data_IF_936779526813
#
_entry.id   IF_936779526813
#
_cell.length_a   1.000
_cell.length_b   1.000
_cell.length_c   1.000
_cell.angle_alpha   90.00
_cell.angle_beta   90.00
_cell.angle_gamma   90.00
#
_symmetry.space_group_name_H-M   'P 1'
#
loop_
_entity.id
_entity.type
_entity.pdbx_description
1 polymer ?
#
# COMPACT_ATOMS: atom_id res chain seq x y z
N UNK A 1 1.28 23.62 26.26
CA UNK A 1 2.68 24.78 26.29
C UNK A 1 3.61 23.77 25.52
N UNK A 2 3.58 23.32 24.82
CA UNK A 2 5.00 22.43 24.20
C UNK A 2 5.30 23.38 22.96
N UNK A 3 5.88 24.60 22.70
CA UNK A 3 6.10 25.35 21.69
C UNK A 3 7.79 26.14 22.45
N UNK A 4 8.37 25.32 21.58
CA UNK A 4 9.73 26.37 21.14
C UNK A 4 11.17 25.50 21.10
N UNK A 5 11.17 24.19 21.77
CA UNK A 5 12.88 23.70 22.00
C UNK A 5 12.73 22.11 21.13
N UNK A 6 12.04 21.89 20.16
CA UNK A 6 12.37 21.20 19.30
C UNK A 6 13.17 21.19 17.97
N UNK A 7 13.40 22.59 17.65
CA UNK A 7 13.84 22.74 16.11
C UNK A 7 15.54 22.59 16.00
N UNK A 8 16.06 22.77 17.37
CA UNK A 8 17.70 22.57 16.85
C UNK A 8 18.80 21.65 17.05
N UNK A 9 18.07 20.82 17.39
CA UNK A 9 18.77 19.23 17.57
C UNK A 9 19.07 18.67 16.32
N UNK A 10 18.76 18.81 15.14
CA UNK A 10 19.04 18.03 14.00
C UNK A 10 19.80 18.58 12.96
N UNK A 11 20.64 19.49 13.00
CA UNK A 11 20.77 20.21 12.25
C UNK A 11 22.66 19.70 11.74
N UNK A 12 22.81 18.70 12.41
CA UNK A 12 24.64 17.90 12.20
C UNK A 12 24.46 16.56 11.86
N UNK A 13 23.34 16.27 11.63
CA UNK A 13 23.42 14.85 11.09
C UNK A 13 23.84 14.81 9.36
N UNK A 14 24.76 14.10 8.84
CA UNK A 14 24.66 13.34 7.39
C UNK A 14 23.70 13.51 6.49
N UNK A 15 23.32 14.16 5.43
CA UNK A 15 22.12 14.19 5.12
C UNK A 15 20.84 14.78 5.61
N UNK A 16 21.10 15.84 6.50
CA UNK A 16 20.54 16.87 6.77
C UNK A 16 20.14 17.97 5.73
N UNK A 17 21.08 18.35 5.32
CA UNK A 17 21.18 20.04 4.11
C UNK A 17 21.09 19.20 3.20
N UNK A 18 20.42 17.62 2.70
CA UNK A 18 19.99 17.15 1.75
C UNK A 18 18.63 17.46 1.84
N UNK A 19 17.97 17.36 3.00
CA UNK A 19 16.53 16.91 3.17
C UNK A 19 16.18 18.32 3.18
N UNK A 20 16.47 19.05 3.96
CA UNK A 20 16.45 20.60 4.05
C UNK A 20 16.41 21.32 2.33
N UNK A 21 17.30 21.24 1.81
CA UNK A 21 17.34 21.32 0.19
C UNK A 21 16.41 20.87 -0.89
N UNK A 22 15.99 19.35 -0.17
CA UNK A 22 15.20 18.88 -1.05
C UNK A 22 13.39 19.36 -0.99
N UNK A 23 13.07 19.50 0.53
CA UNK A 23 12.25 20.12 0.86
C UNK A 23 11.65 21.73 0.64
N UNK A 24 13.07 22.62 0.79
CA UNK A 24 12.56 23.98 0.18
C UNK A 24 12.96 23.92 -1.41
N UNK A 25 13.38 22.69 -2.40
CA UNK A 25 12.68 22.86 -3.70
C UNK A 25 11.37 22.20 -3.79
N UNK A 26 10.70 21.47 -3.05
CA UNK A 26 9.79 20.85 -3.62
C UNK A 26 8.33 22.26 -3.47
N UNK A 27 8.45 23.54 -2.25
CA UNK A 27 8.43 24.16 -1.40
C UNK A 27 8.66 25.37 -2.60
N UNK A 28 9.17 25.51 -3.44
CA UNK A 28 9.43 26.49 -4.57
C UNK A 28 9.41 26.25 -6.17
N UNK A 29 9.12 24.89 -6.27
CA UNK A 29 8.87 24.16 -7.08
C UNK A 29 7.47 23.88 -7.61
N UNK A 30 6.39 23.36 -6.68
CA UNK A 30 5.52 23.01 -6.02
C UNK A 30 4.36 24.09 -6.21
N UNK A 31 3.48 23.92 -7.13
CA UNK A 31 2.05 24.82 -7.16
C UNK A 31 1.04 24.76 -6.22
N UNK A 32 0.46 25.93 -5.26
CA UNK A 32 -0.66 25.69 -4.11
C UNK A 32 -1.80 25.16 -4.64
N UNK A 33 -2.08 24.09 -3.98
CA UNK A 33 -3.49 23.36 -3.90
C UNK A 33 -4.42 24.10 -3.49
N UNK A 34 -4.59 25.51 -2.79
CA UNK A 34 -5.61 25.91 -2.04
C UNK A 34 -6.71 26.37 -3.43
N UNK A 35 -7.64 26.91 -3.05
CA UNK A 35 -8.14 28.43 -3.88
C UNK A 35 -7.33 29.75 -4.26
N UNK A 36 -7.64 30.16 -5.41
CA UNK A 36 -6.57 30.96 -5.91
C UNK A 36 -6.41 32.30 -4.51
N UNK A 37 -7.18 32.74 -4.04
CA UNK A 37 -7.27 33.44 -3.20
C UNK A 37 -6.31 33.26 -1.82
N UNK A 38 -6.41 31.75 -1.80
CA UNK A 38 -5.95 32.18 -0.20
C UNK A 38 -4.43 31.81 -0.29
N UNK A 39 -3.74 31.80 -1.84
CA UNK A 39 -2.57 31.34 -2.17
C UNK A 39 -1.50 32.27 -1.94
N UNK A 40 -1.53 32.91 -0.72
CA UNK A 40 -0.59 34.14 -0.60
C UNK A 40 0.95 33.88 -1.62
N UNK A 41 1.38 34.81 -2.36
CA UNK A 41 3.15 34.97 -2.27
C UNK A 41 3.26 33.44 -3.32
N UNK A 42 2.73 32.57 -3.92
CA UNK A 42 3.36 31.34 -4.24
C UNK A 42 4.09 30.68 -4.09
N UNK A 43 3.83 30.33 -2.49
CA UNK A 43 4.37 29.16 -1.81
C UNK A 43 3.68 27.59 -1.80
N UNK A 44 4.29 26.73 -2.47
CA UNK A 44 4.00 25.66 -3.16
C UNK A 44 3.61 24.84 -2.08
N UNK A 45 3.06 23.38 -2.06
CA UNK A 45 2.86 23.09 -0.59
C UNK A 45 4.09 22.55 0.25
N UNK A 46 3.43 22.42 1.48
CA UNK A 46 4.84 22.50 2.41
C UNK A 46 5.00 20.71 2.90
N UNK A 47 6.09 20.53 2.26
CA UNK A 47 6.36 18.99 3.34
C UNK A 47 7.03 19.49 4.65
N UNK A 48 6.79 18.34 5.72
CA UNK A 48 7.79 18.24 7.01
C UNK A 48 7.96 17.17 7.09
N UNK A 49 9.49 16.72 7.73
CA UNK A 49 9.86 15.56 8.10
C UNK A 49 9.58 15.59 10.00
N UNK A 50 9.42 14.17 10.64
CA UNK A 50 9.74 14.12 11.85
C UNK A 50 10.33 12.86 12.09
N UNK A 51 10.96 13.29 12.67
CA UNK A 51 11.92 11.51 13.07
C UNK A 51 11.83 11.38 14.82
N UNK A 52 11.38 10.64 15.12
CA UNK A 52 11.52 9.73 16.51
C UNK A 52 12.47 8.33 16.68
N UNK A 53 12.87 8.14 18.10
CA UNK A 53 13.84 6.49 17.81
C UNK A 53 12.21 5.80 17.90
N UNK A 54 11.69 5.33 18.87
CA UNK A 54 10.73 4.50 19.27
C UNK A 54 9.17 5.70 19.80
N UNK A 55 8.02 5.30 19.41
CA UNK A 55 7.23 5.66 19.53
C UNK A 55 6.56 4.78 21.24
N UNK A 56 6.26 5.85 21.97
CA UNK A 56 6.06 4.78 23.66
C UNK A 56 4.52 4.31 23.46
N UNK A 57 4.12 3.26 23.72
CA UNK A 57 2.93 2.67 23.33
C UNK A 57 2.50 1.85 24.74
N UNK A 58 1.18 0.59 24.61
CA UNK A 58 0.84 0.07 25.97
C UNK A 58 1.83 -0.88 26.02
N UNK A 59 2.32 -1.53 27.20
CA UNK A 59 2.55 -3.21 27.19
C UNK A 59 1.85 -4.11 26.44
N UNK A 60 2.48 -4.80 25.37
CA UNK A 60 1.63 -5.34 24.80
C UNK A 60 1.35 -5.45 23.23
N UNK A 61 1.32 -3.79 23.14
CA UNK A 61 0.90 -3.25 21.39
C UNK A 61 2.10 -3.46 20.75
N UNK A 62 3.18 -4.50 20.78
CA UNK A 62 4.26 -3.96 20.04
C UNK A 62 4.48 -4.84 18.27
N UNK A 63 2.78 -5.16 18.35
CA UNK A 63 2.71 -5.90 17.18
C UNK A 63 2.89 -5.06 15.63
N UNK A 64 3.40 -5.65 14.74
CA UNK A 64 3.44 -4.51 13.39
C UNK A 64 2.33 -3.52 13.13
N UNK A 65 1.33 -3.88 13.51
CA UNK A 65 -0.09 -3.47 12.92
C UNK A 65 -0.06 -2.87 13.70
N UNK A 66 -0.01 -2.97 15.06
CA UNK A 66 -0.69 -1.76 15.96
C UNK A 66 0.50 -0.54 16.21
N UNK A 67 1.91 -0.79 16.22
CA UNK A 67 3.01 -0.07 15.60
C UNK A 67 2.66 0.96 14.21
N UNK A 68 2.23 0.29 13.27
CA UNK A 68 1.76 1.31 11.87
C UNK A 68 0.34 2.20 12.71
N UNK A 69 -0.76 1.28 13.28
CA UNK A 69 -1.82 2.52 13.79
C UNK A 69 -1.08 3.54 14.29
N UNK A 70 -0.43 3.50 15.41
CA UNK A 70 0.29 4.52 16.33
C UNK A 70 1.14 5.30 15.64
N UNK A 71 1.88 5.04 14.78
CA UNK A 71 2.37 5.98 13.88
C UNK A 71 1.86 6.63 12.94
N UNK A 72 0.13 6.28 12.53
CA UNK A 72 -0.74 6.62 12.01
C UNK A 72 -0.97 8.39 12.33
N UNK A 73 -1.74 7.85 13.96
CA UNK A 73 -2.21 8.80 14.63
C UNK A 73 -0.94 9.42 15.36
N UNK A 74 -0.09 9.18 15.46
CA UNK A 74 1.11 10.56 15.65
C UNK A 74 1.16 10.96 14.55
N UNK A 75 0.90 10.70 13.32
CA UNK A 75 1.68 11.67 12.05
C UNK A 75 0.56 12.32 12.02
N UNK A 76 -0.84 12.20 12.15
CA UNK A 76 -1.95 12.70 12.07
C UNK A 76 -1.96 13.94 13.14
N UNK A 77 -1.88 13.67 14.38
CA UNK A 77 -1.77 14.47 15.04
C UNK A 77 -0.63 15.56 15.17
N UNK A 78 0.27 15.16 14.45
CA UNK A 78 1.94 16.15 14.89
C UNK A 78 1.13 16.94 13.62
N UNK A 79 0.95 16.57 12.46
CA UNK A 79 0.33 17.49 11.15
C UNK A 79 -0.41 18.55 11.68
N UNK A 80 -1.84 18.04 12.32
CA UNK A 80 -2.56 18.79 12.60
C UNK A 80 -2.50 19.85 13.72
N UNK A 81 -1.34 20.00 14.49
CA UNK A 81 -0.99 20.98 15.75
C UNK A 81 -0.24 21.51 15.00
N UNK A 82 1.08 20.77 13.62
CA UNK A 82 2.06 21.70 13.60
C UNK A 82 1.09 23.27 12.38
N UNK A 83 -0.02 22.83 11.95
CA UNK A 83 -0.76 23.62 10.67
C UNK A 83 0.30 24.23 10.34
N UNK A 84 1.30 23.79 9.54
CA UNK A 84 2.38 24.24 8.61
C UNK A 84 1.81 24.39 7.00
N UNK A 85 0.64 23.86 6.65
CA UNK A 85 0.13 24.32 5.56
C UNK A 85 -1.30 25.34 5.60
N UNK A 86 -1.24 26.45 5.17
CA UNK A 86 -2.02 27.13 4.29
C UNK A 86 -3.93 26.94 4.58
N UNK A 87 -3.75 25.97 4.01
CA UNK A 87 -5.48 25.66 3.45
C UNK A 87 -4.91 23.92 3.32
N UNK A 88 -4.30 23.28 4.86
CA UNK A 88 -4.01 21.74 4.84
C UNK A 88 -3.76 21.38 3.41
N UNK A 89 -3.02 22.07 2.78
CA UNK A 89 -1.70 21.99 1.57
C UNK A 89 -0.63 21.26 2.28
N UNK A 90 -0.35 20.31 3.42
CA UNK A 90 0.77 19.95 3.83
C UNK A 90 0.67 18.36 3.81
N UNK A 91 1.95 18.03 3.91
CA UNK A 91 2.43 16.71 3.75
C UNK A 91 3.44 16.88 5.40
N UNK A 92 3.10 15.59 6.08
CA UNK A 92 3.79 15.06 7.10
C UNK A 92 4.41 13.85 7.33
N UNK A 93 5.70 12.98 6.86
CA UNK A 93 6.18 12.33 6.88
C UNK A 93 7.12 11.97 8.10
N UNK A 94 6.27 11.18 9.25
CA UNK A 94 7.02 10.73 10.26
C UNK A 94 7.52 9.04 10.16
N UNK A 95 8.72 9.51 11.28
CA UNK A 95 9.71 8.21 10.79
C UNK A 95 9.85 7.47 12.21
N UNK A 96 9.87 6.40 12.64
CA UNK A 96 10.12 5.50 13.40
C UNK A 96 11.53 4.80 13.46
N UNK A 97 12.91 5.37 13.58
CA UNK A 97 13.81 4.58 13.27
C UNK A 97 13.99 3.36 14.06
N UNK A 98 13.74 3.09 15.56
CA UNK A 98 13.99 1.50 15.74
C UNK A 98 13.22 0.48 15.65
N UNK A 99 11.68 1.14 15.87
CA UNK A 99 10.41 0.19 15.00
C UNK A 99 10.47 0.16 13.64
N UNK A 100 11.39 0.67 13.03
CA UNK A 100 12.15 0.58 11.69
C UNK A 100 10.21 1.12 10.87
N UNK A 101 9.63 1.90 10.95
CA UNK A 101 8.28 2.01 10.60
C UNK A 101 7.82 3.91 9.69
N UNK A 102 7.36 3.65 8.76
CA UNK A 102 7.45 5.37 8.21
C UNK A 102 5.81 5.54 7.85
N UNK A 103 5.11 6.35 8.23
CA UNK A 103 4.00 6.86 8.23
C UNK A 103 3.97 8.42 7.50
N UNK A 104 3.27 8.70 6.47
CA UNK A 104 2.33 9.81 5.64
C UNK A 104 1.37 10.20 6.32
N UNK A 105 0.94 11.29 6.79
CA UNK A 105 -0.16 12.56 6.78
C UNK A 105 -0.39 13.27 5.60
N UNK A 106 -1.54 13.01 5.19
CA UNK A 106 -1.85 14.21 3.85
C UNK A 106 -2.56 15.15 4.41
N UNK A 107 -3.21 16.55 4.31
CA UNK A 107 -3.84 17.59 4.20
C UNK A 107 -4.59 17.37 3.12
N UNK A 108 -6.31 17.75 2.99
CA UNK A 108 -7.03 17.22 2.10
C UNK A 108 -7.34 17.44 0.43
N UNK A 109 -6.43 18.63 0.21
CA UNK A 109 -6.30 19.16 -1.07
C UNK A 109 -5.42 18.48 -1.70
N UNK A 110 -4.07 17.91 -0.70
CA UNK A 110 -2.52 16.91 -1.14
C UNK A 110 -3.48 15.79 -1.25
N UNK A 111 -3.91 15.21 -0.34
CA UNK A 111 -4.84 13.50 -0.56
C UNK A 111 -5.24 13.51 -1.78
N UNK A 112 -6.40 14.95 -1.95
CA UNK A 112 -7.15 14.02 -3.31
C UNK A 112 -6.18 14.54 -5.09
N UNK A 113 -5.49 15.17 -4.75
CA UNK A 113 -4.33 15.24 -5.48
C UNK A 113 -3.56 14.01 -6.02
N UNK A 114 -3.20 13.26 -4.55
CA UNK A 114 -1.97 12.24 -4.56
C UNK A 114 -3.11 10.64 -4.67
N UNK A 115 -4.11 10.65 -4.40
CA UNK A 115 -5.16 9.31 -4.06
C UNK A 115 -4.97 8.25 -5.18
N UNK A 116 -4.25 8.82 -6.45
CA UNK A 116 -4.71 8.19 -7.67
C UNK A 116 -3.57 7.20 -7.36
N UNK A 117 -2.02 6.98 -6.56
CA UNK A 117 -1.58 5.76 -6.51
C UNK A 117 -0.27 5.77 -5.20
N UNK A 118 0.21 6.95 -4.36
CA UNK A 118 1.21 7.18 -3.48
C UNK A 118 0.62 7.02 -2.16
N UNK A 119 -0.01 6.28 -1.78
CA UNK A 119 -0.02 5.77 -0.31
C UNK A 119 1.58 4.82 0.10
N UNK A 120 2.56 5.08 1.01
CA UNK A 120 3.68 5.25 0.92
C UNK A 120 3.67 4.39 2.72
N UNK A 121 3.14 2.96 2.88
CA UNK A 121 3.65 2.51 4.24
C UNK A 121 4.58 1.25 3.90
N UNK A 122 5.66 1.54 5.12
CA UNK A 122 6.79 0.93 4.92
C UNK A 122 7.26 0.06 6.13
N UNK A 123 6.41 -1.01 6.69
CA UNK A 123 7.17 -2.04 8.06
C UNK A 123 8.01 -2.44 7.71
N UNK A 124 9.50 -2.74 7.97
CA UNK A 124 10.21 -3.31 7.93
C UNK A 124 10.24 -4.37 8.74
N UNK A 125 9.39 -5.17 9.32
CA UNK A 125 9.16 -6.47 9.62
C UNK A 125 9.48 -7.78 9.11
N UNK A 126 10.74 -7.90 8.30
CA UNK A 126 11.42 -8.74 8.01
C UNK A 126 11.34 -10.08 8.66
N UNK A 127 10.44 -10.74 8.84
CA UNK A 127 10.74 -12.07 9.50
C UNK A 127 9.64 -12.49 9.69
N UNK A 128 8.13 -12.43 10.14
CA UNK A 128 6.91 -13.35 9.99
C UNK A 128 5.97 -13.53 8.99
N UNK A 129 5.90 -14.31 7.92
CA UNK A 129 4.72 -14.68 6.98
C UNK A 129 3.91 -14.52 7.62
N UNK A 130 2.34 -13.53 7.32
CA UNK A 130 1.36 -13.61 7.81
C UNK A 130 0.20 -14.88 7.30
N UNK A 131 0.44 -15.54 8.76
CA UNK A 131 -0.65 -17.01 8.09
C UNK A 131 -1.95 -16.79 8.45
N UNK A 132 -3.01 -16.76 7.69
CA UNK A 132 -4.03 -16.59 7.45
C UNK A 132 -4.94 -17.81 7.81
N UNK A 133 -5.46 -18.05 9.25
CA UNK A 133 -6.02 -18.68 9.17
C UNK A 133 -7.60 -19.23 8.83
N UNK A 134 -7.96 -19.89 7.81
CA UNK A 134 -9.76 -20.29 7.38
C UNK A 134 -10.11 -21.72 8.13
N UNK A 135 -11.09 -21.58 8.73
CA UNK A 135 -11.56 -22.26 9.54
C UNK A 135 -13.01 -23.37 8.83
N UNK A 136 -12.64 -24.16 7.91
CA UNK A 136 -13.90 -24.98 7.26
C UNK A 136 -14.28 -26.19 8.37
N UNK A 137 -15.18 -25.97 8.49
CA UNK A 137 -15.60 -27.33 8.83
C UNK A 137 -15.13 -27.66 10.72
N UNK A 138 -14.86 -26.75 11.31
CA UNK A 138 -13.95 -27.10 12.35
C UNK A 138 -12.50 -27.60 12.06
N UNK A 139 -11.77 -27.96 11.34
CA UNK A 139 -10.44 -27.74 10.88
C UNK A 139 -9.70 -26.94 10.48
N UNK A 140 -8.61 -26.19 11.10
CA UNK A 140 -8.18 -25.09 10.96
C UNK A 140 -7.08 -25.54 9.96
N UNK A 141 -7.10 -24.97 8.90
CA UNK A 141 -6.47 -25.19 7.87
C UNK A 141 -5.63 -23.93 7.31
N UNK A 142 -4.19 -23.72 8.12
CA UNK A 142 -3.41 -23.31 7.27
C UNK A 142 -2.76 -22.65 5.88
N UNK A 143 -3.52 -22.01 5.74
CA UNK A 143 -3.43 -21.45 4.07
C UNK A 143 -2.32 -20.65 4.28
N UNK A 144 -1.05 -21.16 3.73
CA UNK A 144 0.15 -20.29 2.92
C UNK A 144 0.16 -19.20 2.03
N UNK A 145 -0.98 -18.12 2.16
CA UNK A 145 -1.59 -16.94 1.49
C UNK A 145 -0.30 -16.46 1.12
N UNK A 146 1.30 -17.20 0.51
CA UNK A 146 1.87 -16.16 0.24
C UNK A 146 1.59 -15.97 -1.08
N UNK A 147 0.30 -15.97 -1.79
CA UNK A 147 0.76 -16.29 -3.01
C UNK A 147 -0.60 -14.64 -3.56
N UNK A 148 -1.42 -14.86 -2.48
CA UNK A 148 -2.54 -13.79 -2.42
C UNK A 148 -2.12 -12.42 -1.39
N UNK A 149 -1.28 -12.68 -0.35
CA UNK A 149 -0.67 -11.55 0.12
C UNK A 149 0.76 -10.63 -0.83
N UNK A 150 1.19 -12.00 -1.31
CA UNK A 150 2.24 -11.56 -2.51
C UNK A 150 1.01 -10.30 -3.71
N UNK A 151 0.12 -11.05 -4.06
CA UNK A 151 -0.69 -10.59 -5.06
C UNK A 151 -1.43 -9.05 -4.84
N UNK A 152 -2.21 -8.77 -2.99
CA UNK A 152 -2.45 -7.82 -2.97
C UNK A 152 -1.38 -6.40 -2.44
N UNK A 153 0.05 -7.21 -2.15
CA UNK A 153 0.77 -6.21 -1.56
C UNK A 153 2.02 -5.80 -2.68
N UNK A 154 1.80 -6.55 -3.71
CA UNK A 154 2.93 -6.36 -4.67
C UNK A 154 2.71 -5.14 -5.76
N UNK A 155 2.16 -4.06 -5.32
CA UNK A 155 1.39 -2.71 -6.06
C UNK A 155 1.44 -1.45 -5.65
N UNK A 156 2.13 -1.24 -4.15
CA UNK A 156 2.81 0.21 -3.45
C UNK A 156 4.05 -0.41 -2.77
N UNK A 157 4.55 0.30 -3.24
CA UNK A 157 6.38 0.68 -2.98
C UNK A 157 7.13 -0.23 -2.98
N UNK A 158 7.51 -0.54 -4.01
CA UNK A 158 8.95 -1.13 -3.81
C UNK A 158 10.74 -0.53 -3.72
N UNK A 159 10.00 0.82 -4.70
CA UNK A 159 11.51 1.78 -4.92
C UNK A 159 12.00 2.13 -3.36
N UNK A 160 11.22 2.74 -2.62
CA UNK A 160 11.42 3.10 -1.36
C UNK A 160 12.56 2.27 0.07
N UNK A 161 11.38 0.87 -0.26
CA UNK A 161 12.74 -0.43 0.23
C UNK A 161 13.68 -0.84 0.48
N UNK A 162 14.28 0.10 -0.64
CA UNK A 162 15.48 -0.34 -0.90
C UNK A 162 16.84 0.33 -0.12
N UNK A 163 16.71 1.89 -0.63
CA UNK A 163 17.57 2.85 0.53
C UNK A 163 17.41 2.50 2.04
N UNK A 164 15.79 1.96 2.52
CA UNK A 164 15.54 1.75 3.79
C UNK A 164 16.59 0.49 4.27
N UNK A 165 16.54 -0.09 3.42
CA UNK A 165 16.73 -1.77 3.44
C UNK A 165 18.68 -1.62 3.80
N UNK A 166 19.62 -0.77 3.29
CA UNK A 166 20.74 -0.34 2.93
C UNK A 166 20.98 0.47 4.53
N UNK A 167 20.11 1.00 5.56
CA UNK A 167 19.84 1.58 6.70
C UNK A 167 20.45 2.73 5.99
N UNK A 168 19.79 3.85 4.71
CA UNK A 168 20.77 4.73 4.15
C UNK A 168 19.49 5.90 4.54
N UNK A 169 18.60 5.85 5.68
CA UNK A 169 17.89 6.34 6.20
C UNK A 169 17.56 7.97 5.47
N UNK A 170 18.49 8.92 5.35
CA UNK A 170 18.66 10.26 5.01
C UNK A 170 18.53 10.22 3.57
N UNK A 171 18.86 9.30 2.79
CA UNK A 171 18.80 8.83 0.98
C UNK A 171 17.61 9.32 0.93
N UNK A 172 16.71 7.49 1.94
CA UNK A 172 15.29 7.37 1.31
C UNK A 172 14.79 8.52 1.71
N UNK A 173 14.38 9.14 2.41
CA UNK A 173 13.88 9.72 2.86
C UNK A 173 13.61 11.36 1.92
N UNK A 174 14.72 11.93 1.51
CA UNK A 174 15.25 12.63 0.79
C UNK A 174 14.69 12.40 -1.11
N UNK A 175 14.72 10.91 -1.38
CA UNK A 175 14.25 10.42 -2.26
C UNK A 175 12.45 10.36 -2.40
N UNK A 176 12.10 10.31 -1.41
CA UNK A 176 10.58 10.00 -0.66
C UNK A 176 10.20 11.59 -0.97
N UNK A 177 10.62 12.88 -0.41
CA UNK A 177 10.37 13.69 -0.85
C UNK A 177 10.63 14.17 -2.00
N UNK A 178 11.30 14.47 -2.81
CA UNK A 178 11.49 14.55 -4.02
C UNK A 178 10.22 13.79 -4.67
N UNK A 179 9.59 11.94 -4.78
CA UNK A 179 9.02 11.75 -5.70
C UNK A 179 8.09 12.42 -5.09
N UNK A 180 6.88 12.95 -3.84
CA UNK A 180 6.14 13.79 -3.75
C UNK A 180 6.32 14.91 -3.77
N UNK A 181 7.35 15.55 -4.18
CA UNK A 181 7.58 16.85 -5.24
C UNK A 181 7.16 16.81 -7.18
N UNK A 182 7.35 15.56 -7.21
CA UNK A 182 7.23 15.27 -8.47
C UNK A 182 5.85 14.88 -8.37
N UNK A 183 5.14 14.03 -8.03
CA UNK A 183 3.44 13.55 -8.06
C UNK A 183 2.98 14.78 -7.83
N UNK A 184 3.18 16.01 -6.79
CA UNK A 184 2.36 16.94 -6.82
C UNK A 184 2.20 17.92 -8.28
N UNK A 185 3.29 17.91 -8.72
CA UNK A 185 3.64 18.28 -10.11
C UNK A 185 3.00 18.08 -11.59
N UNK A 186 2.47 16.58 -11.17
CA UNK A 186 1.92 15.40 -12.16
C UNK A 186 3.51 14.72 -13.21
N UNK A 187 4.33 15.25 -12.08
CA UNK A 187 4.94 14.44 -13.20
C UNK A 187 5.30 12.84 -12.89
N UNK A 188 5.36 12.03 -13.77
CA UNK A 188 6.24 10.18 -13.31
C UNK A 188 7.12 10.13 -11.94
N UNK A 189 6.15 9.58 -11.74
CA UNK A 189 7.59 9.00 -10.42
C UNK A 189 8.27 7.91 -10.46
N UNK A 190 9.51 7.89 -10.77
CA UNK A 190 10.39 6.36 -11.01
C UNK A 190 10.39 5.37 -10.37
N UNK A 191 9.72 4.30 -11.09
CA UNK A 191 9.40 3.24 -10.66
C UNK A 191 7.53 3.38 -10.42
N UNK A 192 7.04 4.04 -10.96
CA UNK A 192 5.60 4.52 -11.41
C UNK A 192 5.50 4.09 -12.80
N UNK A 193 6.29 3.52 -13.49
CA UNK A 193 5.59 2.92 -14.69
C UNK A 193 5.36 2.29 -14.58
N UNK A 194 3.81 2.41 -15.07
CA UNK A 194 2.64 1.16 -15.45
C UNK A 194 2.99 0.08 -15.83
N UNK A 195 4.35 -0.80 -15.51
CA UNK A 195 3.98 -2.46 -15.25
C UNK A 195 2.79 -2.42 -14.94
N UNK A 196 2.05 -3.38 -16.16
CA UNK A 196 1.02 -3.97 -16.18
C UNK A 196 1.55 -5.18 -15.26
N UNK A 197 0.75 -5.38 -14.05
CA UNK A 197 0.90 -6.49 -12.73
C UNK A 197 1.53 -7.72 -13.60
N UNK A 198 1.19 -8.13 -15.06
CA UNK A 198 1.94 -9.31 -15.40
C UNK A 198 2.97 -8.98 -15.79
N UNK A 199 3.84 -8.37 -16.50
CA UNK A 199 5.36 -8.28 -16.58
C UNK A 199 6.21 -9.27 -15.67
N UNK A 200 6.14 -8.65 -14.32
CA UNK A 200 6.93 -9.10 -13.10
C UNK A 200 6.58 -10.97 -12.95
N UNK A 201 5.45 -11.16 -13.29
CA UNK A 201 5.07 -12.49 -13.39
C UNK A 201 5.67 -13.21 -14.16
N UNK A 202 6.78 -14.01 -13.68
CA UNK A 202 8.02 -14.66 -14.49
C UNK A 202 7.39 -15.53 -15.34
N UNK A 203 7.60 -15.86 -16.63
CA UNK A 203 7.20 -16.68 -17.67
C UNK A 203 6.41 -18.01 -17.44
N UNK A 204 7.13 -18.84 -16.67
CA UNK A 204 6.49 -20.07 -15.85
C UNK A 204 5.43 -20.27 -15.12
N UNK A 205 5.31 -18.97 -14.69
CA UNK A 205 3.80 -18.63 -13.99
C UNK A 205 2.73 -18.46 -14.49
N UNK A 206 2.87 -17.59 -15.04
CA UNK A 206 1.63 -17.34 -16.29
C UNK A 206 1.36 -18.80 -17.39
N UNK A 207 2.44 -19.29 -17.75
CA UNK A 207 1.93 -20.75 -17.91
C UNK A 207 1.11 -21.75 -17.13
N UNK A 208 1.42 -22.12 -16.15
CA UNK A 208 1.24 -22.66 -14.89
C UNK A 208 -0.27 -22.10 -14.52
N UNK A 209 -0.48 -21.30 -14.30
CA UNK A 209 -2.03 -20.29 -14.83
C UNK A 209 -2.88 -20.53 -15.48
N UNK A 210 -2.33 -20.34 -16.64
CA UNK A 210 -3.17 -21.22 -17.85
C UNK A 210 -3.48 -21.99 -17.79
N UNK A 211 -2.52 -23.14 -17.69
CA UNK A 211 -2.69 -24.67 -17.70
C UNK A 211 -3.95 -24.98 -16.57
N UNK A 212 -3.79 -24.49 -15.10
CA UNK A 212 -4.54 -25.21 -14.42
C UNK A 212 -5.96 -24.53 -14.41
N UNK A 213 -6.21 -23.20 -15.12
CA UNK A 213 -7.70 -22.79 -15.23
C UNK A 213 -7.61 -22.99 -16.63
N UNK A 214 -7.05 -23.55 -17.61
CA UNK A 214 -7.62 -24.68 -18.66
C UNK A 214 -7.82 -26.27 -18.16
N UNK A 215 -7.15 -26.75 -17.65
CA UNK A 215 -7.83 -28.03 -16.42
C UNK A 215 -9.12 -27.95 -15.87
N UNK A 216 -9.04 -26.86 -15.16
CA UNK A 216 -10.69 -26.56 -14.66
C UNK A 216 -11.48 -25.94 -15.15
N UNK A 217 -11.89 -25.88 -16.80
CA UNK A 217 -12.84 -25.32 -17.48
C UNK A 217 -12.97 -26.98 -18.52
N UNK A 218 -12.09 -27.82 -18.71
CA UNK A 218 -12.12 -28.96 -19.27
C UNK A 218 -13.31 -29.80 -17.68
N UNK A 219 -12.18 -30.15 -16.86
CA UNK A 219 -13.51 -30.75 -15.70
C UNK A 219 -14.79 -30.27 -15.61
N UNK A 220 -14.62 -28.53 -15.80
CA UNK A 220 -16.38 -28.37 -15.90
C UNK A 220 -17.26 -28.94 -17.14
N UNK A 221 -16.42 -28.50 -18.21
CA UNK A 221 -17.19 -29.33 -19.20
C UNK A 221 -17.60 -31.01 -19.38
N UNK A 222 -16.37 -31.25 -18.91
CA UNK A 222 -16.82 -33.14 -18.63
C UNK A 222 -18.11 -33.36 -17.48
N UNK A 223 -18.32 -32.79 -16.25
CA UNK A 223 -18.66 -32.51 -15.61
C UNK A 223 -20.05 -31.84 -15.84
N UNK A 224 -20.30 -31.27 -17.10
CA UNK A 224 -21.96 -30.79 -17.98
C UNK A 224 -22.07 -32.08 -18.47
N UNK A 225 -21.31 -32.36 -19.45
CA UNK A 225 -21.52 -33.72 -20.12
C UNK A 225 -21.87 -34.80 -19.42
N UNK A 226 -21.50 -35.13 -18.28
CA UNK A 226 -21.40 -36.24 -17.48
C UNK A 226 -22.76 -36.32 -16.99
N UNK A 227 -23.47 -34.92 -16.35
CA UNK A 227 -24.88 -34.17 -15.64
C UNK A 227 -25.87 -34.55 -16.86
N UNK A 228 -25.68 -33.33 -18.21
CA UNK A 228 -26.49 -34.38 -19.25
C UNK A 228 -26.75 -34.99 -19.48
N UNK A 229 -26.05 -36.20 -19.74
CA UNK A 229 -25.85 -37.43 -20.26
C UNK A 229 -27.18 -38.84 -19.07
N UNK A 230 -26.86 -38.19 -17.48
CA UNK A 230 -27.62 -38.80 -16.79
C UNK A 230 -28.79 -38.12 -16.95
N UNK A 231 -29.14 -37.12 -17.07
CA UNK A 231 -30.41 -36.81 -17.10
C UNK A 231 -31.23 -37.17 -18.31
N UNK A 232 -30.71 -37.50 -19.55
CA UNK A 232 -31.50 -38.32 -20.38
C UNK A 232 -31.82 -39.22 -19.78
N UNK A 233 -31.55 -40.46 -19.20
CA UNK A 233 -31.95 -41.78 -18.98
C UNK A 233 -33.07 -41.92 -17.92
N UNK A 234 -33.98 -40.57 -17.49
CA UNK A 234 -34.82 -40.67 -16.61
C UNK A 234 -36.20 -40.37 -17.86
N UNK A 235 -35.89 -41.30 -19.16
CA UNK A 235 -37.14 -41.00 -19.74
C UNK A 235 -37.49 -42.02 -20.82
N UNK A 236 -37.29 -43.43 -20.22
CA UNK A 236 -37.68 -44.04 -21.11
C UNK A 236 -39.38 -43.89 -20.28
N UNK A 237 -40.34 -43.81 -21.63
CA UNK A 237 -41.66 -43.98 -21.67
C UNK A 237 -41.77 -45.56 -22.04
N UNK A 238 -42.23 -45.76 -20.45
CA UNK A 238 -43.25 -47.06 -20.27
C UNK A 238 -44.21 -47.24 -21.71
N UNK A 239 -44.09 -48.17 -22.68
CA UNK A 239 -44.81 -48.06 -23.53
C UNK A 239 -45.78 -49.35 -22.60
N UNK A 240 -47.12 -48.72 -22.27
CA UNK A 240 -48.29 -49.46 -21.72
C UNK A 240 -49.10 -50.21 -23.31
N UNK A 241 -48.62 -51.91 -23.87
CA UNK A 241 -49.04 -51.91 -24.30
C UNK A 241 -50.16 -52.73 -23.91
N UNK A 242 -51.86 -52.15 -24.09
CA UNK A 242 -53.16 -52.85 -23.59
C UNK A 242 -53.16 -53.74 -24.50
N UNK A 243 -53.13 -54.80 -23.92
CA UNK A 243 -53.47 -56.41 -25.20
C UNK A 243 -54.94 -56.42 -24.90
N UNK A 244 -55.64 -55.83 -25.71
CA UNK A 244 -57.13 -56.59 -26.23
C UNK A 244 -57.17 -58.34 -25.98
N UNK A 245 -57.85 -58.60 -24.98
CA UNK A 245 -58.64 -60.10 -25.24
C UNK A 245 -60.06 -59.75 -24.99
N UNK A 246 -60.33 -60.58 -25.91
CA UNK A 246 -62.31 -60.87 -25.65
C UNK A 246 -63.23 -60.18 -25.51
#
# INVERSE_FOLDING_TARGET
MFQRSCSKLLFNLPGTKDLDQAIEHIRNTTKCLCVPDECQKNVGTTISVVVVSTLKMREGETSPDKVLEAMKKFADEVRRRQRRGKCDDDILIAVSVDQKAIRTSYGSPVAEKISDGLDIQIIHNAGQPLALFVDFNGQKVRLIVQILDLFLKSHRVHVLEADFRKNEWAKGLVNMVLNYGKALKGEAVPGEERHNWYDEIPIWARITILAALGLLLSMIILALVIFCCRRNQGYTMGHRSDGSHE
#
